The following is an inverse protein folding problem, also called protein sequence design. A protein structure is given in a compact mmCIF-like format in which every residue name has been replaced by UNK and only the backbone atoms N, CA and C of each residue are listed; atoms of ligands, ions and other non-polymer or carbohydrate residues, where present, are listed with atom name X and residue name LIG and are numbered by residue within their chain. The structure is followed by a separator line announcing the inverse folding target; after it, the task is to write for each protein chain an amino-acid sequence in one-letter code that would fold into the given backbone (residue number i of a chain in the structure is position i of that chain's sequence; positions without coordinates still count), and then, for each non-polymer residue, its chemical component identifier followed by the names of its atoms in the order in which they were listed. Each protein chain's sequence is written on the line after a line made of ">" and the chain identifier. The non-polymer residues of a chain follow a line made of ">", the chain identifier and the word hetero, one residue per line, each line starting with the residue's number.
data_IF_345952780471
#
_entry.id   IF_345952780471
#
_cell.length_a   1.000
_cell.length_b   1.000
_cell.length_c   1.000
_cell.angle_alpha   90.00
_cell.angle_beta   90.00
_cell.angle_gamma   90.00
#
_symmetry.space_group_name_H-M   'P 1'
#
loop_
_entity.id
_entity.type
_entity.pdbx_description
1 polymer ?
#
# COMPACT_ATOMS: atom_id res chain seq x y z
N UNK A 1 13.62 -6.73 -2.85
CA UNK A 1 12.22 -7.55 -3.26
C UNK A 1 11.23 -6.96 -3.46
N UNK A 2 10.11 -7.18 -4.78
CA UNK A 2 8.96 -6.18 -4.86
C UNK A 2 8.44 -6.85 -4.18
N UNK A 3 7.50 -5.79 -3.63
CA UNK A 3 6.03 -6.19 -2.81
C UNK A 3 4.94 -5.80 -3.68
N UNK A 4 3.87 -6.79 -3.70
CA UNK A 4 2.72 -6.69 -4.09
C UNK A 4 1.22 -6.28 -3.59
N UNK A 5 0.41 -5.76 -4.16
CA UNK A 5 -0.67 -5.38 -3.52
C UNK A 5 -1.51 -6.36 -3.40
N UNK A 6 -1.60 -6.55 -1.90
CA UNK A 6 -2.59 -7.71 -0.82
C UNK A 6 -4.29 -7.79 -1.97
N UNK A 7 -4.72 -6.59 -2.48
CA UNK A 7 -6.05 -6.76 -2.58
C UNK A 7 -6.04 -6.88 -4.02
N UNK A 8 -5.03 -6.31 -5.23
CA UNK A 8 -5.31 -6.55 -6.36
C UNK A 8 -4.22 -7.55 -7.60
N UNK A 9 -2.64 -7.39 -6.50
CA UNK A 9 -1.72 -8.22 -6.78
C UNK A 9 -1.45 -7.12 -7.59
N UNK A 10 -1.10 -6.28 -7.97
CA UNK A 10 -0.20 -5.49 -8.63
C UNK A 10 1.22 -5.25 -8.05
N UNK A 11 2.43 -5.51 -8.68
CA UNK A 11 3.80 -4.42 -8.02
C UNK A 11 3.59 -3.51 -7.47
N UNK A 12 4.13 -3.01 -6.81
CA UNK A 12 4.39 -2.17 -5.54
C UNK A 12 5.57 -1.12 -6.31
N UNK A 13 5.74 0.16 -6.17
CA UNK A 13 7.37 0.38 -6.33
C UNK A 13 7.87 1.20 -4.76
N UNK A 14 8.60 1.17 -4.73
CA UNK A 14 9.25 1.75 -3.59
C UNK A 14 8.42 2.76 -2.93
N UNK A 15 7.89 4.24 -3.86
CA UNK A 15 7.57 5.16 -3.11
C UNK A 15 5.82 4.19 -2.78
N UNK A 16 5.38 3.44 -3.02
CA UNK A 16 3.92 3.16 -2.94
C UNK A 16 4.35 2.61 -1.58
N UNK A 17 5.43 1.76 -1.31
CA UNK A 17 5.96 1.07 -0.34
C UNK A 17 5.86 2.30 1.12
N UNK A 18 6.65 3.22 0.80
CA UNK A 18 6.78 4.25 1.29
C UNK A 18 5.87 4.82 1.98
N UNK A 19 4.60 4.81 1.29
CA UNK A 19 3.44 5.69 1.18
C UNK A 19 2.87 4.77 2.28
N UNK A 20 2.74 3.63 1.97
CA UNK A 20 1.80 2.68 3.14
C UNK A 20 2.19 2.85 4.42
N UNK A 21 3.48 2.51 4.56
CA UNK A 21 4.41 2.70 5.86
C UNK A 21 3.80 4.38 6.50
N UNK A 22 3.92 5.17 5.71
CA UNK A 22 3.69 6.63 6.16
C UNK A 22 2.10 6.45 6.45
N UNK A 23 1.29 6.18 6.17
CA UNK A 23 -0.26 6.59 5.68
C UNK A 23 -1.66 5.44 6.83
N UNK A 24 -0.51 4.04 6.90
CA UNK A 24 -0.78 3.04 7.84
C UNK A 24 -0.24 3.17 9.01
N UNK A 25 1.32 2.58 8.76
CA UNK A 25 2.08 2.19 10.34
C UNK A 25 3.36 2.05 9.31
N UNK A 26 4.18 2.08 10.39
CA UNK A 26 5.64 1.92 10.31
C UNK A 26 5.87 0.54 9.67
N UNK A 27 4.87 -0.23 10.68
CA UNK A 27 5.52 -1.75 11.14
C UNK A 27 4.49 -2.87 9.80
N UNK A 28 3.56 -1.62 8.99
CA UNK A 28 3.11 -2.50 8.31
C UNK A 28 3.59 -3.96 7.35
N UNK A 29 3.12 -4.63 7.62
CA UNK A 29 3.48 -5.77 6.95
C UNK A 29 2.83 -5.70 5.42
N UNK A 30 1.16 -5.50 5.37
CA UNK A 30 0.22 -5.44 3.98
C UNK A 30 0.84 -3.97 3.47
N UNK A 31 0.63 -4.05 2.12
CA UNK A 31 0.93 -2.79 1.17
C UNK A 31 -0.30 -2.88 0.33
N UNK A 32 -0.46 -1.90 -0.22
CA UNK A 32 -1.63 -1.34 -1.28
C UNK A 32 -0.93 -0.54 -2.20
N UNK A 33 -2.07 -1.22 -3.46
CA UNK A 33 -1.26 0.11 -4.38
C UNK A 33 -1.67 1.11 -4.09
N UNK A 34 -1.32 2.26 -5.36
CA UNK A 34 -2.03 3.57 -5.16
C UNK A 34 -3.81 4.06 -5.11
N UNK A 35 -4.21 3.10 -5.99
CA UNK A 35 -5.75 2.89 -6.34
C UNK A 35 -6.20 2.39 -4.90
N UNK A 36 -5.99 1.15 -4.45
CA UNK A 36 -6.31 0.12 -3.58
C UNK A 36 -5.84 1.22 -2.06
N UNK A 37 -4.74 2.12 -2.04
CA UNK A 37 -4.59 2.62 -0.79
C UNK A 37 -5.86 3.90 -0.78
N UNK A 38 -5.93 4.48 -1.79
CA UNK A 38 -7.05 5.83 -1.76
C UNK A 38 -8.53 5.05 -1.42
N UNK A 39 -8.70 4.34 -2.10
CA UNK A 39 -9.82 3.58 -1.46
C UNK A 39 -9.78 3.32 0.34
N UNK A 40 -9.07 2.80 0.18
CA UNK A 40 -8.84 2.37 2.12
C UNK A 40 -8.68 3.63 2.90
N UNK A 41 -8.46 4.61 2.32
CA UNK A 41 -8.16 5.71 2.73
C UNK A 41 -9.91 6.98 3.00
N UNK A 42 -10.39 6.43 2.20
CA UNK A 42 -11.45 6.94 1.91
C UNK A 42 -12.47 6.50 2.72
N UNK A 43 -12.14 5.07 2.65
CA UNK A 43 -13.75 4.43 3.65
C UNK A 43 -13.64 4.91 5.11
N UNK A 44 -14.99 5.28 5.15
CA UNK A 44 -15.03 5.67 6.81
C UNK A 44 -15.47 4.64 7.78
#
# INVERSE_FOLDING_TARGET
>A
MMKKCIECGNNLTKDEMALNKKLISKNTKQFLCLDCLSSFLNTD
#
